data_IF_462927733532
#
_entry.id   IF_462927733532
#
_cell.length_a   1.000
_cell.length_b   1.000
_cell.length_c   1.000
_cell.angle_alpha   90.00
_cell.angle_beta   90.00
_cell.angle_gamma   90.00
#
_symmetry.space_group_name_H-M   'P 1'
#
loop_
_entity.id
_entity.type
_entity.pdbx_description
1 polymer ?
#
# COMPACT_ATOMS: atom_id res chain seq x y z
N UNK A 1 -0.18 -10.87 32.24
CA UNK A 1 1.67 -10.28 31.76
C UNK A 1 0.99 -10.24 30.52
N UNK A 2 0.66 -9.38 29.87
CA UNK A 2 0.53 -8.80 28.46
C UNK A 2 1.65 -9.17 27.66
N UNK A 3 2.09 -10.45 26.54
CA UNK A 3 2.81 -10.44 25.98
C UNK A 3 3.13 -8.96 25.07
N UNK A 4 3.79 -8.50 24.77
CA UNK A 4 4.31 -7.41 24.03
C UNK A 4 3.81 -7.81 22.64
N UNK A 5 3.40 -7.65 21.94
CA UNK A 5 2.93 -8.39 20.15
C UNK A 5 3.86 -7.28 19.70
N UNK A 6 5.07 -7.77 19.42
CA UNK A 6 5.40 -6.75 18.71
C UNK A 6 4.93 -6.97 16.85
N UNK A 7 4.86 -5.50 16.54
CA UNK A 7 4.15 -5.57 15.14
C UNK A 7 4.99 -6.36 14.28
N UNK A 8 3.97 -6.93 12.80
CA UNK A 8 4.55 -8.17 12.20
C UNK A 8 5.37 -7.03 11.35
N UNK A 9 4.74 -5.96 10.90
CA UNK A 9 5.65 -4.48 10.28
C UNK A 9 5.14 -2.97 10.48
N UNK A 10 6.07 -2.47 10.52
CA UNK A 10 5.85 -0.71 10.90
C UNK A 10 4.96 -0.64 9.70
N UNK A 11 4.66 -1.12 8.46
CA UNK A 11 4.35 -0.65 7.01
C UNK A 11 3.93 -1.18 6.08
N UNK A 12 2.53 -1.23 5.77
CA UNK A 12 2.02 -1.88 4.73
C UNK A 12 1.91 -1.44 4.06
N UNK A 13 2.49 -1.03 2.77
CA UNK A 13 2.66 -1.39 1.39
C UNK A 13 1.38 -2.03 0.73
N UNK A 14 0.55 -1.36 0.02
CA UNK A 14 -0.99 -2.38 -0.78
C UNK A 14 -0.77 -1.23 -1.81
N UNK A 15 -0.02 -2.83 -2.89
CA UNK A 15 -0.49 -2.49 -3.99
C UNK A 15 -1.78 -2.74 -5.17
N UNK A 16 -2.35 -1.97 -5.41
CA UNK A 16 -3.64 -2.25 -5.98
C UNK A 16 -3.32 -3.04 -7.43
N UNK A 17 -4.49 -3.89 -7.57
CA UNK A 17 -4.06 -4.71 -9.35
C UNK A 17 -4.27 -3.17 -10.35
N UNK A 18 -3.43 -3.15 -11.47
CA UNK A 18 -2.89 -2.42 -12.70
C UNK A 18 -4.55 -1.99 -13.31
N UNK A 19 -4.60 -0.22 -13.22
CA UNK A 19 -5.93 0.15 -13.45
C UNK A 19 -6.84 0.20 -12.16
N UNK A 20 -6.66 -0.40 -10.97
CA UNK A 20 -7.68 -0.28 -10.28
C UNK A 20 -7.46 0.79 -8.90
N UNK A 21 -8.70 1.98 -8.32
CA UNK A 21 -8.60 2.64 -7.78
C UNK A 21 -9.61 2.31 -6.53
N UNK A 22 -9.52 3.19 -5.07
CA UNK A 22 -10.53 2.95 -4.31
C UNK A 22 -11.47 3.25 -4.67
N UNK A 23 -12.16 3.88 -5.71
CA UNK A 23 -13.71 4.08 -6.35
C UNK A 23 -14.01 2.90 -6.92
N UNK A 24 -13.16 1.83 -7.32
CA UNK A 24 -13.41 0.49 -8.40
C UNK A 24 -13.52 -0.52 -7.41
N UNK A 25 -12.77 -0.53 -6.47
CA UNK A 25 -12.65 -1.21 -5.11
C UNK A 25 -13.92 -0.61 -4.15
N UNK A 26 -14.67 -0.19 -3.95
CA UNK A 26 -16.03 0.68 -3.57
C UNK A 26 -17.12 0.09 -3.90
N UNK A 27 -17.01 0.32 -5.79
CA UNK A 27 -18.16 0.05 -6.60
C UNK A 27 -18.08 -1.26 -6.83
N UNK A 28 -17.07 -2.25 -6.71
CA UNK A 28 -16.74 -3.75 -6.60
C UNK A 28 -17.43 -4.53 -4.92
N UNK A 29 -17.62 -3.46 -4.60
CA UNK A 29 -17.71 -4.31 -2.72
C UNK A 29 -16.66 -4.79 -2.18
N UNK A 30 -15.68 -4.52 -2.80
CA UNK A 30 -14.18 -4.83 -2.11
C UNK A 30 -13.76 -4.07 -1.12
N UNK A 31 -14.15 -2.57 -1.24
CA UNK A 31 -13.27 -1.93 -0.06
C UNK A 31 -13.02 -2.19 1.21
N UNK A 32 -14.68 -2.31 1.81
CA UNK A 32 -15.26 -2.15 3.10
C UNK A 32 -14.83 -3.74 3.54
N UNK A 33 -14.65 -5.15 2.82
CA UNK A 33 -14.39 -6.43 3.48
C UNK A 33 -12.72 -6.05 3.71
N UNK A 34 -11.57 -5.71 2.43
CA UNK A 34 -10.66 -5.66 2.64
C UNK A 34 -10.16 -4.49 3.48
N UNK A 35 -10.90 -3.76 3.96
CA UNK A 35 -10.11 -2.52 4.68
C UNK A 35 -10.24 -2.48 6.53
N UNK A 36 -11.93 -4.24 6.76
CA UNK A 36 -11.71 -4.49 8.28
C UNK A 36 -10.84 -5.01 8.43
N UNK A 37 -10.02 -5.91 7.30
CA UNK A 37 -8.97 -6.70 7.75
C UNK A 37 -7.57 -5.83 8.42
N UNK A 38 -7.09 -4.72 7.80
CA UNK A 38 -6.47 -3.72 8.15
C UNK A 38 -6.61 -2.86 9.48
N UNK A 39 -8.09 -2.23 9.63
CA UNK A 39 -8.84 -1.71 10.80
C UNK A 39 -7.85 -3.33 12.02
N UNK A 40 -8.62 -4.08 11.92
CA UNK A 40 -8.31 -5.13 12.67
C UNK A 40 -6.58 -5.64 12.86
N UNK A 41 -6.02 -5.66 12.29
CA UNK A 41 -4.90 -5.38 12.31
C UNK A 41 -3.68 -4.36 13.29
N UNK A 42 -4.30 -3.13 12.61
CA UNK A 42 -4.04 -2.10 13.10
C UNK A 42 -4.56 -2.09 14.97
N UNK A 43 -5.41 -2.42 15.15
CA UNK A 43 -5.80 -2.62 16.69
C UNK A 43 -4.82 -3.58 17.11
N UNK A 44 -4.50 -4.72 16.98
CA UNK A 44 -3.88 -5.34 17.25
C UNK A 44 -2.56 -4.95 17.77
N UNK A 45 -2.26 -4.31 17.41
CA UNK A 45 -1.12 -3.21 17.20
C UNK A 45 -0.18 -4.13 16.51
N UNK A 46 -0.54 -5.10 15.33
CA UNK A 46 0.43 -5.58 14.59
C UNK A 46 0.63 -4.70 13.07
N UNK A 47 0.11 -3.94 12.56
CA UNK A 47 0.73 -2.39 11.85
C UNK A 47 0.23 -1.25 11.94
N UNK A 48 1.74 -0.68 11.60
CA UNK A 48 1.55 0.88 12.08
C UNK A 48 1.05 1.97 11.26
N UNK A 49 1.66 2.02 9.77
CA UNK A 49 1.19 2.26 9.02
C UNK A 49 0.58 1.71 7.32
N UNK A 50 -0.40 2.33 6.63
CA UNK A 50 -0.57 2.00 4.84
C UNK A 50 -0.14 2.85 4.26
N UNK A 51 0.11 2.43 3.44
CA UNK A 51 0.87 3.39 1.97
C UNK A 51 0.20 2.52 0.55
N UNK A 52 -1.28 3.18 0.30
CA UNK A 52 -1.78 2.74 -0.67
C UNK A 52 -0.93 3.26 -1.93
N UNK A 53 -0.76 2.21 -3.15
CA UNK A 53 -0.08 2.56 -4.33
C UNK A 53 -1.69 1.99 -5.52
N UNK A 54 -2.19 3.28 -6.01
CA UNK A 54 -3.46 3.01 -6.78
C UNK A 54 -3.57 3.92 -7.94
N UNK A 55 -4.17 3.42 -8.69
CA UNK A 55 -4.31 4.35 -10.32
C UNK A 55 -5.32 4.70 -10.34
N UNK A 56 -6.03 5.23 -9.15
CA UNK A 56 -7.39 6.43 -9.58
C UNK A 56 -6.81 7.74 -9.40
N UNK A 57 -7.64 9.04 -9.53
CA UNK A 57 -7.61 10.08 -9.91
C UNK A 57 -6.74 10.76 -8.17
N UNK A 58 -5.80 11.55 -8.25
CA UNK A 58 -5.13 11.73 -7.13
C UNK A 58 -6.46 12.69 -5.71
N UNK A 59 -6.94 13.88 -6.43
CA UNK A 59 -8.19 14.19 -5.43
C UNK A 59 -8.95 13.03 -5.07
N UNK A 60 -9.43 12.19 -5.67
CA UNK A 60 -11.07 11.16 -5.43
C UNK A 60 -9.86 10.37 -4.53
N UNK A 61 -9.19 9.79 -5.10
CA UNK A 61 -8.22 8.85 -3.92
C UNK A 61 -7.88 9.27 -2.22
N UNK A 62 -7.48 10.32 -2.67
CA UNK A 62 -7.52 11.03 -1.38
C UNK A 62 -8.79 11.52 -0.29
N UNK A 63 -9.35 11.72 -1.32
CA UNK A 63 -10.89 11.74 -0.17
C UNK A 63 -11.57 10.70 0.40
N UNK A 64 -11.73 9.35 -0.99
CA UNK A 64 -12.14 8.07 -0.15
C UNK A 64 -11.07 7.60 0.74
N UNK A 65 -9.59 7.79 0.85
CA UNK A 65 -8.53 7.66 2.01
C UNK A 65 -8.91 8.17 3.54
N UNK A 66 -9.84 9.69 3.43
CA UNK A 66 -9.70 9.85 4.36
C UNK A 66 -11.11 9.41 4.99
N UNK A 67 -11.83 8.46 3.87
CA UNK A 67 -12.84 7.84 4.98
C UNK A 67 -12.84 6.54 5.31
N UNK A 68 -11.53 5.95 5.72
CA UNK A 68 -10.78 4.66 5.82
C UNK A 68 -9.71 4.84 6.76
N UNK A 69 -10.18 4.18 7.81
CA UNK A 69 -9.32 3.90 9.39
C UNK A 69 -8.48 2.48 9.41
N UNK A 70 -7.18 2.23 9.51
CA UNK A 70 -6.65 3.69 9.39
C UNK A 70 -6.47 3.94 8.17
N UNK A 71 -6.10 5.37 8.07
CA UNK A 71 -6.07 5.77 7.09
C UNK A 71 -4.88 5.84 6.00
N UNK A 72 -4.88 5.60 5.10
CA UNK A 72 -3.83 4.96 4.45
C UNK A 72 -2.67 6.19 3.41
N UNK A 73 -1.66 6.77 3.41
CA UNK A 73 -0.80 7.63 2.73
C UNK A 73 -1.22 7.15 0.98
N UNK A 74 -1.97 7.94 0.25
CA UNK A 74 -1.89 7.69 -0.88
C UNK A 74 -0.80 7.93 -1.76
N UNK A 75 -0.52 6.87 -2.81
CA UNK A 75 0.38 6.71 -3.53
C UNK A 75 0.00 6.91 -4.83
N UNK A 76 -0.27 7.94 -5.79
CA UNK A 76 -1.17 7.50 -7.07
C UNK A 76 0.08 7.34 -8.36
N UNK A 77 -0.07 6.21 -8.96
CA UNK A 77 0.16 5.87 -10.31
C UNK A 77 -0.81 6.48 -11.77
N UNK A 78 0.01 6.63 -12.70
CA UNK A 78 -0.86 7.14 -13.67
C UNK A 78 -1.01 5.91 -14.53
N UNK A 79 -2.26 5.89 -14.70
CA UNK A 79 -3.32 4.67 -15.22
C UNK A 79 -2.73 4.78 -16.34
N UNK A 80 -2.82 5.49 -17.31
CA UNK A 80 -2.64 5.57 -18.93
C UNK A 80 -0.55 5.59 -19.66
N UNK A 81 -0.02 5.64 -18.75
CA UNK A 81 1.61 5.13 -18.31
C UNK A 81 1.62 4.15 -18.65
N UNK A 82 2.85 3.30 -19.48
CA UNK A 82 3.27 1.53 -19.79
C UNK A 82 3.39 1.14 -18.56
N UNK A 83 3.19 0.08 -18.69
CA UNK A 83 4.27 -0.75 -17.12
C UNK A 83 5.47 -0.65 -16.96
N UNK A 84 6.23 -0.26 -17.98
CA UNK A 84 7.59 -0.21 -17.27
C UNK A 84 7.39 1.42 -16.72
N UNK A 85 7.02 2.43 -16.93
CA UNK A 85 6.78 3.62 -16.21
C UNK A 85 6.23 3.59 -15.18
N UNK A 86 5.00 2.68 -14.83
CA UNK A 86 4.44 2.90 -13.45
C UNK A 86 5.13 2.06 -12.60
N UNK A 87 6.08 0.91 -13.07
CA UNK A 87 7.26 0.51 -12.23
C UNK A 87 8.06 1.48 -11.53
N UNK A 88 8.65 2.21 -12.62
CA UNK A 88 9.31 3.43 -12.15
C UNK A 88 8.80 4.96 -11.16
N UNK A 89 7.54 4.64 -11.30
CA UNK A 89 7.02 6.17 -10.81
C UNK A 89 6.32 5.19 -8.90
N UNK A 90 6.26 3.96 -9.37
CA UNK A 90 6.09 2.88 -7.96
C UNK A 90 7.56 2.87 -6.90
N UNK A 91 8.70 2.86 -7.59
CA UNK A 91 9.64 2.95 -6.95
C UNK A 91 10.17 4.39 -6.16
N UNK A 92 10.17 5.18 -7.27
CA UNK A 92 10.14 6.19 -6.90
C UNK A 92 9.21 6.69 -5.42
N UNK A 93 7.95 6.73 -5.69
CA UNK A 93 7.17 7.08 -4.21
C UNK A 93 7.42 6.10 -2.97
N UNK A 94 7.55 4.92 -3.51
CA UNK A 94 8.38 3.89 -2.09
C UNK A 94 9.55 4.69 -1.89
N UNK A 95 10.71 5.39 -2.27
CA UNK A 95 11.62 5.70 -1.82
C UNK A 95 11.37 6.76 -0.76
N UNK A 96 10.22 7.96 -1.47
CA UNK A 96 10.01 9.05 -0.36
C UNK A 96 9.04 8.64 0.75
N UNK A 97 7.61 7.77 -0.22
CA UNK A 97 6.64 6.83 1.04
C UNK A 97 7.06 6.38 2.07
N UNK A 98 8.49 5.33 1.81
CA UNK A 98 8.29 4.36 2.73
C UNK A 98 9.81 4.70 3.15
N UNK A 99 10.52 5.89 3.74
CA UNK A 99 11.47 5.86 3.97
C UNK A 99 12.05 6.46 5.62
N UNK A 100 12.56 5.68 6.14
CA UNK A 100 12.57 5.77 7.50
C UNK A 100 12.26 4.47 7.67
N UNK A 101 10.86 3.54 7.26
CA UNK A 101 10.60 2.63 7.73
C UNK A 101 11.25 1.89 7.96
N UNK A 102 11.49 0.75 9.29
CA UNK A 102 12.40 -0.08 9.30
C UNK A 102 11.68 -1.77 8.51
N UNK A 103 10.53 -2.16 8.59
CA UNK A 103 9.72 -3.27 8.24
C UNK A 103 8.63 -3.03 7.45
N UNK A 104 9.01 -3.33 6.51
CA UNK A 104 7.64 -3.06 5.31
C UNK A 104 7.00 -4.49 5.01
N UNK A 105 6.27 -4.63 4.58
CA UNK A 105 5.49 -5.99 4.63
C UNK A 105 4.61 -5.07 3.05
N UNK A 106 4.39 -5.74 2.05
CA UNK A 106 4.12 -5.27 0.28
C UNK A 106 3.20 -6.49 -0.08
N UNK A 107 1.93 -6.07 0.12
CA UNK A 107 0.92 -7.06 -0.51
C UNK A 107 0.31 -6.43 -1.57
N UNK A 108 0.56 -7.87 -2.95
CA UNK A 108 -0.53 -7.02 -3.62
C UNK A 108 -1.55 -7.57 -3.75
N UNK A 109 -2.81 -7.35 -3.97
CA UNK A 109 -4.28 -7.90 -4.14
C UNK A 109 -4.37 -9.47 -5.15
N UNK A 110 -3.80 -9.06 -6.62
CA UNK A 110 -3.56 -10.38 -7.30
C UNK A 110 -2.21 -9.97 -8.30
N UNK A 111 -2.25 -10.96 -8.99
CA UNK A 111 -1.09 -11.48 -9.89
C UNK A 111 -0.67 -10.19 -11.18
N UNK A 112 -1.87 -9.56 -11.47
CA UNK A 112 -1.36 -8.28 -12.33
C UNK A 112 -1.32 -7.03 -11.30
N UNK A 113 0.02 -6.32 -11.81
CA UNK A 113 0.45 -5.41 -10.45
C UNK A 113 1.26 -5.89 -9.76
N UNK A 114 1.90 -7.50 -9.96
CA UNK A 114 2.99 -8.04 -8.92
C UNK A 114 4.48 -6.93 -9.59
N UNK A 115 4.79 -6.54 -10.60
CA UNK A 115 5.82 -6.19 -11.05
C UNK A 115 5.98 -4.52 -10.02
N UNK A 116 4.97 -4.30 -9.69
CA UNK A 116 5.05 -3.00 -9.31
C UNK A 116 5.27 -3.29 -7.81
N UNK A 117 4.65 -4.01 -6.74
CA UNK A 117 5.07 -4.98 -5.80
C UNK A 117 6.29 -5.16 -5.71
N UNK A 118 7.35 -5.57 -6.04
CA UNK A 118 8.59 -5.85 -6.59
C UNK A 118 9.03 -4.57 -6.76
N UNK A 119 8.79 -4.10 -7.67
CA UNK A 119 9.96 -2.63 -7.60
C UNK A 119 9.57 -2.31 -6.38
N UNK A 120 8.17 -1.47 -5.33
CA UNK A 120 8.45 -1.50 -4.17
C UNK A 120 9.15 -1.66 -3.13
N UNK A 121 8.50 -3.17 -3.18
CA UNK A 121 9.62 -3.66 -1.98
C UNK A 121 11.15 -3.38 -2.42
N UNK A 122 11.82 -3.51 -3.59
CA UNK A 122 13.53 -3.38 -3.90
C UNK A 122 13.66 -2.06 -3.25
N UNK A 123 13.00 -0.97 -3.99
CA UNK A 123 13.19 0.51 -3.62
C UNK A 123 13.08 0.34 -1.81
N UNK A 124 11.96 -0.43 -1.13
CA UNK A 124 12.45 -0.22 0.22
C UNK A 124 13.62 -0.99 0.58
N UNK A 125 13.84 -2.11 -0.04
CA UNK A 125 15.17 -2.30 0.71
C UNK A 125 16.91 -1.55 0.09
N UNK A 126 16.33 -0.93 -0.74
CA UNK A 126 17.42 0.28 -1.37
C UNK A 126 17.75 1.06 -0.36
N UNK A 127 16.27 1.81 0.19
CA UNK A 127 16.32 2.34 1.53
C UNK A 127 16.55 2.29 2.86
N UNK A 128 17.00 1.02 3.12
CA UNK A 128 17.21 0.19 4.27
C UNK A 128 16.39 -0.44 5.20
N UNK A 129 15.30 -0.59 4.74
CA UNK A 129 13.83 -1.66 4.80
C UNK A 129 13.94 -2.91 4.93
N UNK A 130 13.68 -3.78 5.71
CA UNK A 130 13.37 -5.41 6.02
C UNK A 130 11.96 -5.07 5.22
N UNK A 131 12.16 -5.38 4.40
CA UNK A 131 10.82 -5.90 3.04
C UNK A 131 10.68 -7.14 2.75
N UNK A 132 9.48 -7.30 2.89
CA UNK A 132 8.52 -8.86 2.53
C UNK A 132 8.09 -8.06 1.47
N UNK A 133 7.49 -9.61 0.14
CA UNK A 133 6.09 -9.28 -0.12
C UNK A 133 5.46 -10.68 -0.36
#
# INVERSE_FOLDING_TARGET
>A
MHEETRPIATTLALTMTRGMSLAAWRRAGLLAREWALYEQLAQLGALGRIVLFTYGDPPEEATLARELAPQPLVAALDASASPHEQRRQAAELARTSLAGHERVVVKTNQFEGGDVAVAVAQAARDAGARAAL
#
